data_IF_368798702556
#
_entry.id   IF_368798702556
#
_cell.length_a   1.000
_cell.length_b   1.000
_cell.length_c   1.000
_cell.angle_alpha   90.00
_cell.angle_beta   90.00
_cell.angle_gamma   90.00
#
_symmetry.space_group_name_H-M   'P 1'
#
loop_
_entity.id
_entity.type
_entity.pdbx_description
1 polymer ?
#
# COMPACT_ATOMS: atom_id res chain seq x y z
N UNK A 1 5.38 11.56 3.44
CA UNK A 1 5.06 11.15 4.56
C UNK A 1 3.39 10.32 3.98
N UNK A 2 3.25 9.43 4.42
CA UNK A 2 1.83 9.03 4.20
C UNK A 2 0.96 8.68 5.82
N UNK A 3 0.00 8.46 5.42
CA UNK A 3 -1.18 7.82 6.30
C UNK A 3 -2.08 6.79 5.75
N UNK A 4 -2.06 5.53 6.29
CA UNK A 4 -2.67 4.37 6.33
C UNK A 4 -4.18 4.10 7.23
N UNK A 5 -4.79 5.29 7.26
CA UNK A 5 -5.89 5.08 8.74
C UNK A 5 -7.07 4.65 7.82
N UNK A 6 -8.01 3.86 8.52
CA UNK A 6 -8.93 2.88 7.91
C UNK A 6 -10.40 3.45 8.68
N UNK A 7 -11.60 3.43 8.28
CA UNK A 7 -12.74 3.92 8.76
C UNK A 7 -13.32 2.54 9.33
N UNK A 8 -12.29 2.26 10.39
CA UNK A 8 -13.00 0.82 11.35
C UNK A 8 -14.30 0.17 11.51
N UNK A 9 -14.83 0.92 11.65
CA UNK A 9 -16.64 1.08 12.07
C UNK A 9 -17.21 0.60 10.69
N UNK A 10 -16.57 1.68 9.87
CA UNK A 10 -17.38 0.74 8.63
C UNK A 10 -16.93 -1.09 7.74
N UNK A 11 -15.48 -1.05 8.39
CA UNK A 11 -15.32 -1.86 7.64
C UNK A 11 -15.39 -3.28 8.50
N UNK A 12 -15.75 -3.42 9.92
CA UNK A 12 -16.00 -3.77 11.11
C UNK A 12 -17.59 -4.90 10.20
N UNK A 13 -18.69 -3.72 9.87
CA UNK A 13 -20.26 -4.60 9.27
C UNK A 13 -19.70 -4.38 7.69
N UNK A 14 -18.27 -4.62 7.31
CA UNK A 14 -18.30 -5.55 5.78
C UNK A 14 -18.69 -7.04 5.91
N UNK A 15 -19.52 -7.72 5.24
CA UNK A 15 -19.51 -9.02 4.96
C UNK A 15 -18.80 -9.82 4.33
N UNK A 16 -17.72 -10.25 4.74
CA UNK A 16 -16.01 -10.62 4.55
C UNK A 16 -15.57 -11.61 5.54
N UNK A 17 -14.46 -12.74 5.11
CA UNK A 17 -14.43 -13.80 5.41
C UNK A 17 -13.34 -13.09 6.57
N UNK A 18 -13.62 -13.56 7.70
CA UNK A 18 -12.81 -12.94 9.09
C UNK A 18 -11.28 -13.35 8.53
N UNK A 19 -10.68 -14.19 7.81
CA UNK A 19 -9.12 -14.01 7.53
C UNK A 19 -8.87 -13.51 6.60
N UNK A 20 -10.18 -12.35 5.80
CA UNK A 20 -9.43 -11.12 4.86
C UNK A 20 -10.12 -9.77 6.21
N UNK A 21 -10.15 -10.06 7.37
CA UNK A 21 -10.57 -8.73 7.70
C UNK A 21 -9.26 -9.08 8.96
N UNK A 22 -8.91 -10.07 9.06
CA UNK A 22 -7.68 -10.73 10.13
C UNK A 22 -6.19 -9.53 9.35
N UNK A 23 -6.60 -9.89 8.07
CA UNK A 23 -5.25 -9.04 6.98
C UNK A 23 -5.82 -8.43 6.51
N UNK A 24 -6.67 -7.17 6.94
CA UNK A 24 -7.11 -6.05 6.32
C UNK A 24 -5.76 -4.99 5.62
N UNK A 25 -4.45 -5.11 6.33
CA UNK A 25 -3.85 -4.05 5.48
C UNK A 25 -3.24 -5.04 4.63
N UNK A 26 -3.00 -5.87 4.34
CA UNK A 26 -2.51 -6.66 2.63
C UNK A 26 -3.85 -6.43 2.48
N UNK A 27 -5.52 -6.66 2.61
CA UNK A 27 -6.48 -6.80 1.48
C UNK A 27 -6.46 -5.42 1.02
N UNK A 28 -6.37 -4.45 2.07
CA UNK A 28 -6.88 -3.25 1.62
C UNK A 28 -5.88 -1.76 1.48
N UNK A 29 -5.54 -1.94 2.49
CA UNK A 29 -4.27 -0.65 3.03
C UNK A 29 -3.20 -0.87 2.09
N UNK A 30 -2.60 -2.15 1.38
CA UNK A 30 -1.13 -2.13 0.79
C UNK A 30 -1.38 -1.04 -0.32
N UNK A 31 -3.06 -0.43 -0.97
CA UNK A 31 -2.56 0.04 -1.87
C UNK A 31 -1.79 1.54 -1.62
N UNK A 32 -2.26 2.35 -0.45
CA UNK A 32 -1.43 3.07 -0.17
C UNK A 32 0.00 2.99 -0.37
N UNK A 33 0.45 1.94 0.05
CA UNK A 33 2.05 1.52 0.41
C UNK A 33 2.52 1.28 -0.94
N UNK A 34 1.83 0.68 -1.75
CA UNK A 34 2.52 0.12 -3.44
C UNK A 34 2.35 1.04 -4.15
N UNK A 35 1.64 2.88 -3.87
CA UNK A 35 1.32 3.40 -4.77
C UNK A 35 2.70 4.57 -3.75
N UNK A 36 3.31 4.53 -2.97
CA UNK A 36 3.89 5.17 -2.25
C UNK A 36 5.60 4.44 -2.98
N UNK A 37 5.99 3.12 -3.19
CA UNK A 37 6.58 2.09 -2.99
C UNK A 37 6.92 2.99 -4.80
N UNK A 38 5.91 2.64 -5.55
CA UNK A 38 5.72 2.82 -6.86
C UNK A 38 6.20 4.53 -7.39
N UNK A 39 6.43 5.65 -6.23
CA UNK A 39 6.82 6.87 -6.40
C UNK A 39 7.97 7.67 -5.88
N UNK A 40 8.35 6.51 -4.40
CA UNK A 40 9.41 6.45 -4.24
C UNK A 40 10.06 5.38 -4.44
N UNK A 41 10.49 4.63 -4.98
CA UNK A 41 11.62 2.99 -5.06
C UNK A 41 11.07 2.38 -3.55
N UNK A 42 11.51 0.96 -3.71
CA UNK A 42 11.30 -0.27 -2.55
C UNK A 42 12.30 0.45 -1.12
N UNK A 43 11.59 0.41 0.06
CA UNK A 43 12.47 0.74 1.05
C UNK A 43 13.26 -0.69 1.22
N UNK A 44 14.63 0.31 1.82
CA UNK A 44 15.93 -0.57 2.36
C UNK A 44 16.28 -0.56 3.59
N UNK A 45 15.93 0.45 4.12
CA UNK A 45 15.60 0.43 5.77
C UNK A 45 14.26 0.54 6.09
N UNK A 46 13.67 0.28 7.20
CA UNK A 46 12.40 -0.01 7.26
C UNK A 46 12.05 0.12 9.24
N UNK A 47 11.58 1.32 9.63
CA UNK A 47 11.42 0.75 11.52
C UNK A 47 10.04 0.83 11.42
N UNK A 48 9.46 -0.15 11.91
CA UNK A 48 7.54 -0.05 12.20
C UNK A 48 7.57 -0.38 13.13
N UNK A 49 6.51 0.60 14.11
CA UNK A 49 6.12 0.19 15.41
C UNK A 49 4.55 -0.30 15.03
N UNK A 50 4.01 -1.02 15.93
CA UNK A 50 2.38 -1.54 15.71
C UNK A 50 2.32 -1.29 17.17
N UNK A 51 0.63 -0.93 17.58
CA UNK A 51 -0.07 -0.72 19.01
C UNK A 51 -1.60 -1.15 18.76
N UNK A 52 -2.39 -1.14 19.84
CA UNK A 52 -3.79 -0.95 19.85
C UNK A 52 -4.13 -2.88 18.79
N UNK A 53 -5.54 -2.92 18.96
CA UNK A 53 -6.04 -3.88 18.47
C UNK A 53 -7.39 -4.01 17.92
N UNK A 54 -8.54 -4.22 17.27
CA UNK A 54 -9.69 -4.39 16.74
C UNK A 54 -10.27 -5.80 17.15
N UNK A 55 -11.46 -6.01 17.41
CA UNK A 55 -12.17 -7.46 17.20
C UNK A 55 -12.15 -7.92 15.81
N UNK A 56 -12.28 -7.11 14.65
CA UNK A 56 -11.71 -7.70 13.50
C UNK A 56 -10.25 -8.00 12.70
N UNK A 57 -9.35 -7.13 13.56
CA UNK A 57 -7.90 -7.11 13.05
C UNK A 57 -6.95 -7.12 15.02
N UNK A 58 -7.07 -8.33 15.09
CA UNK A 58 -6.46 -8.82 16.58
C UNK A 58 -4.84 -7.93 16.45
N UNK A 59 -4.08 -8.47 14.99
CA UNK A 59 -2.66 -7.83 14.98
C UNK A 59 -2.15 -6.59 15.65
N UNK A 60 -3.10 -5.64 14.85
CA UNK A 60 -2.68 -4.12 15.19
C UNK A 60 -4.07 -2.99 15.06
N UNK A 61 -3.84 -2.04 15.95
CA UNK A 61 -4.88 -1.01 14.62
C UNK A 61 -4.37 0.31 15.07
N UNK A 62 -3.22 0.38 15.55
CA UNK A 62 -2.13 1.67 14.94
C UNK A 62 -0.75 0.85 14.68
N UNK A 63 -0.18 2.13 13.50
CA UNK A 63 0.63 1.86 12.94
C UNK A 63 1.72 3.17 12.86
N UNK A 64 2.80 3.07 12.75
CA UNK A 64 3.93 3.88 12.60
C UNK A 64 5.17 3.74 12.20
N UNK A 65 6.14 4.40 11.38
CA UNK A 65 7.61 4.18 11.36
C UNK A 65 7.79 5.12 10.01
N UNK A 66 9.07 4.26 9.90
CA UNK A 66 10.07 5.69 9.42
C UNK A 66 11.08 4.53 8.43
N UNK A 67 11.22 5.03 7.40
CA UNK A 67 12.76 4.35 6.56
C UNK A 67 13.38 5.38 5.26
N UNK A 68 14.34 4.45 4.58
CA UNK A 68 14.89 5.39 3.10
C UNK A 68 14.46 4.32 2.56
N UNK A 69 14.31 4.18 1.07
CA UNK A 69 14.11 3.83 -0.52
C UNK A 69 15.40 3.90 -0.74
N UNK A 70 15.10 2.96 -1.79
CA UNK A 70 17.03 2.05 -2.42
C UNK A 70 17.05 3.78 -3.61
N UNK A 71 16.01 4.94 -3.23
CA UNK A 71 16.32 5.91 -4.55
C UNK A 71 17.04 7.47 -2.85
N UNK A 72 16.99 6.65 -2.30
CA UNK A 72 17.61 7.59 -1.20
C UNK A 72 16.92 8.62 -0.63
N UNK A 73 15.35 8.37 -0.82
CA UNK A 73 14.27 8.93 -0.18
C UNK A 73 13.61 8.82 0.90
N UNK A 74 13.90 9.70 1.88
CA UNK A 74 13.09 8.79 3.50
C UNK A 74 11.92 9.55 3.81
N UNK A 75 11.43 8.50 4.32
CA UNK A 75 10.17 8.67 4.54
C UNK A 75 9.13 8.48 5.83
N UNK A 76 8.24 8.77 6.15
CA UNK A 76 7.62 8.26 7.62
C UNK A 76 5.88 8.22 7.13
N UNK A 77 5.21 7.06 8.23
CA UNK A 77 3.82 6.40 7.94
C UNK A 77 3.47 6.54 9.22
N UNK A 78 1.75 6.69 9.11
CA UNK A 78 1.15 6.73 10.40
C UNK A 78 -0.06 6.16 10.34
N UNK A 79 -0.81 4.90 10.63
CA UNK A 79 -2.45 5.53 10.62
C UNK A 79 -2.91 4.66 12.30
N UNK A 80 -3.90 5.30 12.30
CA UNK A 80 -4.67 4.69 13.59
C UNK A 80 -6.40 4.65 13.10
N UNK A 81 -6.71 3.40 13.61
CA UNK A 81 -8.11 2.74 13.01
C UNK A 81 -8.67 2.91 13.70
N UNK A 82 -8.18 2.99 15.36
CA UNK A 82 -9.25 3.61 16.63
C UNK A 82 -9.45 5.32 16.37
N UNK A 83 -8.60 5.77 15.45
CA UNK A 83 -9.19 7.35 15.56
C UNK A 83 -9.75 7.83 14.28
N UNK A 84 -10.38 8.98 13.89
CA UNK A 84 -10.75 9.82 12.44
C UNK A 84 -9.56 10.14 11.71
N UNK A 85 -9.56 9.03 10.64
CA UNK A 85 -8.17 10.10 9.75
C UNK A 85 -8.83 8.94 8.65
N UNK A 86 -7.82 9.27 7.45
CA UNK A 86 -8.03 8.94 6.13
C UNK A 86 -6.42 8.28 5.04
N UNK A 87 -6.94 7.86 4.22
CA UNK A 87 -5.44 7.76 3.36
C UNK A 87 -5.11 9.21 2.86
N UNK A 88 -3.68 9.23 2.17
CA UNK A 88 -3.28 10.34 2.24
C UNK A 88 -2.06 10.32 1.88
N UNK A 89 -0.97 11.24 0.85
CA UNK A 89 0.25 10.71 0.36
C UNK A 89 0.51 12.17 0.45
N UNK A 90 2.12 12.70 1.26
CA UNK A 90 2.34 14.17 1.01
C UNK A 90 4.12 13.55 0.47
N UNK A 91 4.76 13.99 -0.82
CA UNK A 91 5.56 14.45 -1.24
C UNK A 91 5.94 15.59 -1.34
N UNK A 92 7.48 15.46 -0.94
CA UNK A 92 8.45 16.87 -1.12
C UNK A 92 9.33 16.94 -1.56
N UNK A 93 9.00 17.73 -2.84
CA UNK A 93 10.75 17.94 -3.44
C UNK A 93 11.19 19.54 -3.24
N UNK A 94 12.09 19.97 -4.02
CA UNK A 94 12.96 20.91 -3.90
C UNK A 94 12.00 22.10 -3.89
N UNK A 95 11.07 22.18 -5.15
CA UNK A 95 10.22 23.50 -5.52
C UNK A 95 9.17 23.45 -4.76
N UNK A 96 8.17 22.10 -4.20
CA UNK A 96 6.80 21.83 -4.28
C UNK A 96 6.36 20.29 -2.80
N UNK A 97 5.50 21.19 -2.75
CA UNK A 97 4.97 19.86 -1.76
C UNK A 97 3.53 19.68 -2.61
N UNK A 98 3.77 18.02 -2.81
CA UNK A 98 2.28 17.41 -3.07
C UNK A 98 1.59 16.73 -2.17
N UNK A 99 0.55 17.00 -2.44
CA UNK A 99 -0.70 16.49 -1.01
C UNK A 99 -1.74 15.66 -1.97
N UNK A 100 -2.06 14.08 -1.84
CA UNK A 100 -2.76 13.37 -2.42
C UNK A 100 -3.52 13.06 -1.12
N UNK A 101 -4.72 13.62 -0.89
CA UNK A 101 -5.50 13.86 0.16
C UNK A 101 -6.57 14.30 0.28
N UNK A 102 -7.83 13.66 -0.26
CA UNK A 102 -8.02 12.16 -0.72
C UNK A 102 -7.12 11.98 -2.37
N UNK A 103 -6.60 10.12 -1.68
CA UNK A 103 -5.50 10.59 -3.02
C UNK A 103 -5.89 10.44 -4.30
N UNK A 104 -6.95 10.49 -4.55
CA UNK A 104 -7.60 10.46 -6.05
C UNK A 104 -7.51 12.67 -6.26
N UNK A 105 -7.36 13.20 -5.51
CA UNK A 105 -7.05 14.62 -5.95
C UNK A 105 -5.94 14.73 -5.46
N UNK A 106 -5.51 16.03 -6.53
CA UNK A 106 -3.87 16.91 -5.86
C UNK A 106 -3.82 17.91 -5.56
N UNK A 107 -3.32 18.41 -4.45
CA UNK A 107 -3.20 19.84 -3.93
C UNK A 107 -1.25 20.06 -4.30
N UNK A 108 -0.92 21.37 -4.05
CA UNK A 108 0.52 22.15 -4.37
C UNK A 108 0.67 22.89 -3.33
N UNK A 109 1.49 22.89 -2.97
CA UNK A 109 2.27 24.05 -2.26
C UNK A 109 3.81 24.44 -2.59
N UNK A 110 3.72 25.35 -3.39
CA UNK A 110 5.11 26.06 -4.17
C UNK A 110 6.21 26.27 -2.79
N UNK A 111 7.25 26.46 -3.07
CA UNK A 111 8.22 26.73 -2.56
C UNK A 111 7.94 28.08 -2.10
N UNK A 112 8.42 28.84 -0.78
CA UNK A 112 7.81 30.23 -0.31
C UNK A 112 6.36 31.14 -0.33
N UNK A 113 5.42 29.87 -0.91
CA UNK A 113 3.74 30.52 -0.48
C UNK A 113 3.63 29.31 0.50
N UNK A 114 2.25 29.66 1.32
CA UNK A 114 1.69 29.46 2.40
C UNK A 114 0.09 28.56 1.60
N UNK A 115 -0.01 29.05 0.91
CA UNK A 115 -1.49 28.34 -0.32
C UNK A 115 -1.39 27.33 -0.66
N UNK A 116 -2.17 26.87 -0.28
CA UNK A 116 -2.58 25.32 -1.38
C UNK A 116 -3.20 24.97 -2.08
N UNK A 117 -2.97 25.16 -2.98
CA UNK A 117 -3.54 24.83 -4.69
C UNK A 117 -4.11 23.80 -5.03
N UNK A 118 -5.39 23.51 -5.57
CA UNK A 118 -5.72 22.19 -6.01
C UNK A 118 -5.17 22.24 -7.61
N UNK A 119 -4.99 21.06 -7.96
CA UNK A 119 -4.15 21.50 -9.59
C UNK A 119 -5.53 19.82 -9.72
N UNK A 120 -5.96 20.41 -10.96
CA UNK A 120 -7.07 20.20 -11.64
C UNK A 120 -6.16 18.68 -12.75
N UNK A 121 -6.72 17.08 -12.32
CA UNK A 121 -5.92 15.57 -13.03
C UNK A 121 -6.98 15.59 -14.15
N UNK A 122 -6.32 14.86 -15.32
CA UNK A 122 -7.40 14.04 -15.38
C UNK A 122 -8.01 13.00 -15.14
N UNK A 123 -9.24 12.85 -14.24
CA UNK A 123 -9.54 11.59 -13.76
C UNK A 123 -10.76 11.03 -14.33
N UNK A 124 -11.05 11.24 -15.52
CA UNK A 124 -11.94 11.12 -16.36
C UNK A 124 -12.41 9.67 -16.24
N UNK A 125 -11.22 8.52 -16.19
CA UNK A 125 -11.49 7.87 -16.53
C UNK A 125 -11.99 6.76 -14.98
N UNK A 126 -11.31 7.45 -14.37
CA UNK A 126 -11.64 6.98 -12.99
C UNK A 126 -12.46 7.37 -12.18
N UNK A 127 -13.70 8.25 -13.02
CA UNK A 127 -14.71 8.21 -12.54
C UNK A 127 -15.64 7.79 -13.40
N UNK A 128 -15.52 7.47 -14.75
CA UNK A 128 -15.96 6.74 -15.85
C UNK A 128 -15.78 4.60 -15.48
N UNK A 129 -14.53 4.55 -14.77
CA UNK A 129 -14.71 3.04 -14.00
C UNK A 129 -14.04 2.75 -12.73
N UNK A 130 -14.02 1.84 -12.34
CA UNK A 130 -13.31 1.93 -11.17
C UNK A 130 -11.80 2.45 -10.98
N UNK A 131 -11.20 2.99 -10.28
CA UNK A 131 -9.82 4.21 -10.24
C UNK A 131 -8.80 3.05 -10.73
N UNK A 132 -7.73 3.49 -11.22
CA UNK A 132 -6.84 2.57 -11.94
C UNK A 132 -7.34 1.38 -12.96
N UNK A 133 -8.46 0.71 -12.81
CA UNK A 133 -8.98 -0.71 -13.43
C UNK A 133 -8.83 -0.18 -14.71
N UNK A 134 -8.68 0.77 -15.42
CA UNK A 134 -8.92 1.00 -16.84
C UNK A 134 -7.65 0.75 -17.57
N UNK A 135 -7.11 1.49 -17.12
CA UNK A 135 -5.30 1.58 -17.67
C UNK A 135 -4.66 0.34 -17.76
N UNK A 136 -4.96 -0.11 -15.76
CA UNK A 136 -4.36 -1.37 -15.71
C UNK A 136 -4.11 -2.68 -16.99
N UNK A 137 -5.57 -2.73 -16.87
CA UNK A 137 -6.27 -3.86 -17.79
C UNK A 137 -6.16 -3.43 -19.23
N UNK A 138 -5.85 -2.05 -19.75
CA UNK A 138 -5.08 -1.93 -21.16
C UNK A 138 -3.82 -2.06 -20.95
N UNK A 139 -3.33 -1.72 -19.84
CA UNK A 139 -1.64 -2.02 -20.08
C UNK A 139 -1.59 -3.57 -19.69
N UNK A 140 -2.15 -4.41 -19.15
CA UNK A 140 -2.04 -5.99 -19.48
C UNK A 140 -2.50 -6.12 -20.69
N UNK A 141 -3.39 -6.07 -21.56
CA UNK A 141 -3.56 -6.50 -22.77
C UNK A 141 -2.25 -5.86 -23.61
N UNK A 142 -2.35 -4.62 -23.34
CA UNK A 142 -0.89 -4.12 -24.65
C UNK A 142 0.23 -4.41 -24.38
N UNK A 143 0.78 -5.43 -23.28
CA UNK A 143 1.86 -5.47 -22.83
C UNK A 143 2.47 -4.57 -22.03
N UNK A 144 2.34 -4.05 -21.47
CA UNK A 144 2.97 -2.51 -21.21
C UNK A 144 2.99 -2.43 -19.99
N UNK A 145 4.39 -3.28 -19.60
CA UNK A 145 4.71 -3.20 -18.03
C UNK A 145 5.01 -2.26 -17.19
N UNK A 146 5.33 -1.08 -17.74
CA UNK A 146 5.36 0.57 -17.19
C UNK A 146 4.25 0.60 -15.67
N UNK A 147 3.59 -0.24 -15.94
CA UNK A 147 2.46 0.25 -15.04
C UNK A 147 1.88 -0.75 -14.22
N UNK A 148 2.60 -2.44 -14.10
CA UNK A 148 2.35 -3.15 -13.77
C UNK A 148 3.39 -3.66 -12.82
N UNK A 149 2.73 -4.22 -11.50
CA UNK A 149 3.67 -4.60 -10.79
C UNK A 149 4.14 -6.82 -11.36
N UNK A 150 5.38 -7.02 -11.11
CA UNK A 150 5.52 -8.28 -11.42
C UNK A 150 5.21 -9.06 -10.20
N UNK A 151 4.68 -10.35 -10.55
CA UNK A 151 4.44 -11.28 -9.26
C UNK A 151 5.21 -11.45 -8.02
N UNK A 152 6.59 -11.57 -8.60
CA UNK A 152 8.03 -11.71 -7.42
C UNK A 152 7.75 -10.42 -6.89
N UNK A 153 7.76 -9.33 -7.65
CA UNK A 153 8.28 -8.16 -7.22
C UNK A 153 6.97 -7.57 -5.91
N UNK A 154 5.55 -8.78 -6.28
CA UNK A 154 4.90 -8.46 -4.98
C UNK A 154 4.77 -9.20 -4.45
N UNK A 155 5.12 -10.61 -4.54
CA UNK A 155 5.88 -10.82 -3.05
C UNK A 155 6.70 -10.58 -2.33
N UNK A 156 7.64 -10.22 -2.63
CA UNK A 156 8.88 -9.22 -2.15
C UNK A 156 7.99 -7.85 -1.30
N UNK A 157 6.87 -7.33 -1.55
CA UNK A 157 6.30 -5.96 -1.20
C UNK A 157 5.44 -6.95 -0.69
N UNK A 158 4.89 -7.72 -0.37
CA UNK A 158 4.06 -8.32 0.93
C UNK A 158 5.29 -8.91 1.84
N UNK A 159 6.03 -8.97 1.95
CA UNK A 159 7.03 -8.99 2.99
C UNK A 159 6.95 -7.46 3.89
N UNK A 160 6.89 -6.67 3.23
CA UNK A 160 6.96 -5.23 3.82
C UNK A 160 5.69 -4.80 4.36
N UNK A 161 4.77 -5.06 3.51
CA UNK A 161 3.12 -4.73 3.91
C UNK A 161 2.75 -5.55 5.39
N UNK A 162 3.46 -6.89 5.34
CA UNK A 162 3.41 -7.80 6.78
C UNK A 162 4.16 -7.33 8.14
N UNK A 163 5.75 -6.72 7.49
CA UNK A 163 6.58 -5.82 9.05
C UNK A 163 5.46 -4.69 9.42
N UNK A 164 5.18 -3.51 8.53
CA UNK A 164 3.77 -2.36 8.82
C UNK A 164 3.08 -2.98 9.57
N UNK A 165 1.95 -3.88 9.05
CA UNK A 165 0.90 -4.44 9.89
C UNK A 165 0.91 -5.15 11.19
N UNK A 166 2.67 -5.58 11.21
CA UNK A 166 2.93 -6.04 12.55
C UNK A 166 2.24 -7.73 12.33
N UNK A 167 2.20 -8.02 11.35
CA UNK A 167 1.84 -9.50 11.18
C UNK A 167 2.98 -10.77 11.23
N UNK A 168 4.56 -10.11 11.49
CA UNK A 168 5.58 -11.00 11.95
C UNK A 168 5.29 -11.46 13.29
N UNK A 169 5.13 -12.95 13.60
CA UNK A 169 4.66 -14.30 14.27
C UNK A 169 3.59 -14.40 14.14
N UNK A 170 2.46 -14.18 13.64
CA UNK A 170 1.32 -14.52 13.58
C UNK A 170 0.75 -15.78 12.93
N UNK A 171 2.11 -15.53 11.69
CA UNK A 171 2.03 -17.07 10.81
C UNK A 171 2.93 -17.76 11.62
N UNK A 172 2.17 -19.31 11.92
CA UNK A 172 2.84 -20.54 12.59
C UNK A 172 3.56 -20.97 10.67
N UNK A 173 4.46 -21.18 10.80
CA UNK A 173 5.46 -21.70 9.49
C UNK A 173 4.81 -23.06 9.33
N UNK A 174 3.61 -22.62 8.39
CA UNK A 174 3.26 -24.53 7.95
C UNK A 174 4.28 -25.07 7.54
N UNK A 175 4.94 -26.28 7.62
CA UNK A 175 6.22 -27.13 6.92
C UNK A 175 6.51 -27.28 5.59
N UNK A 176 5.86 -26.53 4.99
CA UNK A 176 5.23 -27.26 3.43
C UNK A 176 6.26 -25.81 2.39
N UNK A 177 7.64 -25.24 2.70
CA UNK A 177 7.89 -24.53 2.06
C UNK A 177 9.22 -24.18 2.05
N UNK A 178 10.02 -25.77 2.54
CA UNK A 178 11.21 -25.98 2.63
C UNK A 178 11.57 -26.98 1.78
N UNK A 179 11.15 -27.20 -0.04
CA UNK A 179 11.87 -27.80 -0.73
C UNK A 179 12.64 -27.25 -2.03
N UNK A 180 13.89 -27.18 -1.53
CA UNK A 180 14.38 -25.92 -3.00
C UNK A 180 14.36 -27.05 -3.97
N UNK A 181 14.30 -28.19 -3.52
CA UNK A 181 14.44 -29.14 -5.23
C UNK A 181 12.97 -29.89 -5.14
N UNK A 182 12.38 -29.33 -6.05
CA UNK A 182 10.69 -29.60 -6.21
C UNK A 182 11.30 -29.54 -7.93
N UNK A 183 11.92 -30.90 -8.73
CA UNK A 183 11.80 -30.37 -10.45
C UNK A 183 10.67 -30.65 -10.70
N UNK A 184 10.04 -29.91 -11.19
CA UNK A 184 9.38 -29.37 -12.59
C UNK A 184 9.58 -30.54 -13.63
N UNK A 185 9.08 -31.89 -13.68
CA UNK A 185 9.10 -32.81 -14.54
C UNK A 185 8.38 -31.97 -15.96
N UNK A 186 8.57 -32.21 -17.08
CA UNK A 186 8.17 -31.60 -18.46
C UNK A 186 7.12 -31.84 -18.39
N UNK A 187 6.28 -30.49 -19.48
CA UNK A 187 4.97 -31.37 -19.58
C UNK A 187 4.54 -31.69 -20.31
N UNK A 188 3.53 -32.88 -20.02
CA UNK A 188 2.95 -34.08 -20.95
C UNK A 188 2.24 -33.41 -21.68
N UNK A 189 3.00 -33.62 -22.93
CA UNK A 189 1.40 -33.66 -24.29
C UNK A 189 0.25 -34.12 -24.55
N UNK A 190 -0.97 -33.78 -24.14
CA UNK A 190 -2.28 -34.32 -24.26
C UNK A 190 -2.57 -33.01 -25.21
#
# INVERSE_FOLDING_TARGET
>A
LFEVTEYSDKIAELKKLEVVKASWFLANTSHVVDLVISLCGVPVELSTQTGGSLPWHPAAARFAGSGLTELGIPFSYHGDWEAPGRWGVEMCTRERRLVLRPMEELNVIVRGSKTMERVDIDDRLDREFKPGLYRLTKAFLERDDRLLCYLRDQVDHCHIYDRMAGYEGSVEPTEDHMDPHAEIGPPERG
#
